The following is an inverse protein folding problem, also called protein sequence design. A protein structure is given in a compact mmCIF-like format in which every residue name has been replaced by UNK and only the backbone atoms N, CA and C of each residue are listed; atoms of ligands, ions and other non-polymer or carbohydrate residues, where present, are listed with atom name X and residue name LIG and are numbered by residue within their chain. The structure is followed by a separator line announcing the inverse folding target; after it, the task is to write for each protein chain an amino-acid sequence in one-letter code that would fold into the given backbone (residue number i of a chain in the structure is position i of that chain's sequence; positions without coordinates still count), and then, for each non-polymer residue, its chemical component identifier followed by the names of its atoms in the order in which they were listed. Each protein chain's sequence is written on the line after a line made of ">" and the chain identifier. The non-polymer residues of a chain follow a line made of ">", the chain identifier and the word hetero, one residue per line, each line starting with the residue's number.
data_IF_231816823581
#
_entry.id   IF_231816823581
#
_cell.length_a   1.000
_cell.length_b   1.000
_cell.length_c   1.000
_cell.angle_alpha   90.00
_cell.angle_beta   90.00
_cell.angle_gamma   90.00
#
_symmetry.space_group_name_H-M   'P 1'
#
loop_
_entity.id
_entity.type
_entity.pdbx_description
1 polymer ?
#
# COMPACT_ATOMS: atom_id res chain seq x y z
N UNK A 1 -12.16 15.49 -15.42
CA UNK A 1 -11.47 14.89 -14.47
C UNK A 1 -10.17 14.52 -14.26
N UNK A 2 -9.93 14.89 -13.13
CA UNK A 2 -8.17 15.00 -13.22
C UNK A 2 -7.95 13.21 -13.34
N UNK A 3 -7.08 12.87 -14.15
CA UNK A 3 -6.79 11.33 -14.18
C UNK A 3 -5.76 11.21 -13.17
N UNK A 4 -5.64 9.94 -12.62
CA UNK A 4 -4.59 10.01 -11.49
C UNK A 4 -3.47 9.18 -12.04
N UNK A 5 -1.76 9.84 -11.28
CA UNK A 5 -0.73 9.42 -12.38
C UNK A 5 -0.60 7.72 -12.36
N UNK A 6 0.17 7.30 -13.02
CA UNK A 6 0.49 5.40 -12.99
C UNK A 6 0.74 5.12 -11.32
N UNK A 7 0.34 4.34 -11.25
CA UNK A 7 0.84 3.61 -9.76
C UNK A 7 2.30 3.48 -9.63
N UNK A 8 3.32 3.71 -10.73
CA UNK A 8 4.84 3.53 -10.46
C UNK A 8 5.13 4.83 -10.55
N UNK A 9 4.45 6.20 -10.34
CA UNK A 9 5.07 7.44 -10.06
C UNK A 9 4.98 7.87 -8.72
N UNK A 10 3.68 6.62 -7.93
CA UNK A 10 3.23 6.90 -6.42
C UNK A 10 4.18 6.21 -5.54
N UNK A 11 4.44 4.97 -5.87
CA UNK A 11 5.26 4.12 -5.13
C UNK A 11 6.91 4.22 -5.17
N UNK A 12 7.39 4.31 -4.15
CA UNK A 12 9.12 4.33 -4.13
C UNK A 12 9.50 2.86 -4.57
N UNK A 13 8.76 2.16 -4.73
CA UNK A 13 8.95 0.55 -5.24
C UNK A 13 9.71 1.08 -6.78
N UNK A 14 10.32 -0.03 -7.09
CA UNK A 14 10.60 -1.07 -8.37
C UNK A 14 9.96 -1.65 -8.76
N UNK A 15 9.56 -2.12 -10.19
CA UNK A 15 9.34 -3.71 -10.64
C UNK A 15 9.97 -4.54 -10.53
N UNK A 16 9.90 -5.75 -9.82
CA UNK A 16 8.60 -6.43 -9.95
C UNK A 16 7.98 -6.21 -8.38
N UNK A 17 8.55 -5.13 -7.10
CA UNK A 17 8.03 -5.21 -6.11
C UNK A 17 6.96 -4.34 -5.74
N UNK A 18 6.34 -3.99 -6.92
CA UNK A 18 4.67 -2.98 -7.16
C UNK A 18 3.90 -4.04 -7.62
N UNK A 19 2.96 -4.23 -6.68
CA UNK A 19 2.06 -5.14 -6.57
C UNK A 19 0.65 -4.60 -6.62
N UNK A 20 0.33 -3.38 -6.28
CA UNK A 20 -1.10 -2.70 -6.78
C UNK A 20 -0.83 -2.56 -7.68
N UNK A 21 -1.60 -2.39 -8.87
CA UNK A 21 -1.68 -2.27 -10.15
C UNK A 21 -2.48 -0.93 -10.87
N UNK A 22 -3.24 -0.15 -9.91
CA UNK A 22 -3.47 1.14 -9.90
C UNK A 22 -4.58 1.20 -8.98
N UNK A 23 -4.18 3.41 -8.66
CA UNK A 23 -4.88 3.74 -7.61
C UNK A 23 -6.50 4.31 -8.46
N UNK A 24 -7.37 3.98 -7.46
CA UNK A 24 -8.67 4.79 -8.34
C UNK A 24 -8.83 6.00 -7.95
N UNK A 25 -8.92 6.38 -6.70
CA UNK A 25 -9.05 7.82 -6.05
C UNK A 25 -8.17 7.96 -4.63
N UNK A 26 -7.96 8.79 -4.52
CA UNK A 26 -6.99 9.61 -3.31
C UNK A 26 -7.77 10.84 -3.29
N UNK A 27 -8.03 10.98 -1.51
CA UNK A 27 -8.67 11.54 -0.82
C UNK A 27 -7.48 12.61 0.04
N UNK A 28 -7.99 13.43 0.54
CA UNK A 28 -6.99 13.85 1.94
C UNK A 28 -6.43 12.69 2.87
N UNK A 29 -7.10 12.12 3.26
CA UNK A 29 -7.12 11.05 4.21
C UNK A 29 -7.26 9.25 3.79
N UNK A 30 -8.06 9.29 2.62
CA UNK A 30 -8.03 7.94 2.24
C UNK A 30 -7.76 7.73 1.16
N UNK A 31 -7.76 6.56 0.71
CA UNK A 31 -7.08 6.20 -0.66
C UNK A 31 -7.68 4.54 -1.23
N UNK A 32 -8.11 4.60 -2.70
CA UNK A 32 -8.63 3.72 -3.32
C UNK A 32 -8.10 2.96 -4.55
N UNK A 33 -7.76 1.53 -4.10
CA UNK A 33 -6.48 1.21 -5.27
C UNK A 33 -7.22 -0.29 -5.51
N UNK A 34 -6.99 -0.90 -6.87
CA UNK A 34 -6.84 -2.35 -7.41
C UNK A 34 -5.60 -3.22 -7.34
N UNK A 35 -5.98 -4.52 -7.30
CA UNK A 35 -5.06 -5.64 -7.38
C UNK A 35 -6.03 -6.86 -8.47
N UNK A 36 -5.48 -6.43 -9.57
CA UNK A 36 -5.47 -7.93 -10.07
C UNK A 36 -4.96 -9.06 -9.53
N UNK A 37 -5.46 -10.19 -9.43
CA UNK A 37 -5.17 -11.68 -9.28
C UNK A 37 -4.25 -12.47 -10.39
N UNK A 38 -3.28 -12.58 -11.14
CA UNK A 38 -2.74 -12.58 -11.97
C UNK A 38 -1.42 -13.65 -12.13
N UNK A 39 -0.79 -13.53 -13.07
CA UNK A 39 0.40 -14.49 -13.11
C UNK A 39 1.65 -13.32 -13.17
N UNK A 40 1.63 -12.20 -13.36
CA UNK A 40 2.55 -10.93 -12.98
C UNK A 40 2.43 -10.68 -11.94
N UNK A 41 2.08 -11.03 -10.74
CA UNK A 41 2.20 -10.78 -9.23
C UNK A 41 3.25 -11.66 -8.80
N UNK A 42 4.05 -11.68 -8.60
CA UNK A 42 5.60 -12.18 -7.73
C UNK A 42 5.01 -13.15 -6.50
N UNK A 43 3.87 -13.13 -6.01
CA UNK A 43 3.48 -14.43 -4.95
C UNK A 43 2.48 -15.00 -5.62
N UNK A 44 2.23 -14.68 -7.24
CA UNK A 44 1.72 -16.07 -7.63
C UNK A 44 2.07 -17.35 -7.72
N UNK A 45 1.42 -18.16 -7.40
CA UNK A 45 1.29 -19.94 -7.06
C UNK A 45 1.01 -20.32 -8.70
N UNK A 46 1.24 -20.77 -9.45
CA UNK A 46 0.74 -21.43 -10.83
C UNK A 46 0.26 -22.60 -10.16
N UNK A 47 0.56 -23.52 -9.47
CA UNK A 47 0.16 -24.43 -9.46
C UNK A 47 -1.63 -24.98 -8.93
N UNK A 48 -1.59 -23.70 -7.95
CA UNK A 48 -2.85 -23.06 -7.25
C UNK A 48 -3.91 -21.95 -8.40
N UNK A 49 -2.71 -21.47 -8.81
CA UNK A 49 -3.21 -20.42 -9.61
C UNK A 49 -4.01 -19.06 -8.80
N UNK A 50 -3.10 -19.10 -7.50
CA UNK A 50 -3.55 -18.16 -6.62
C UNK A 50 -2.36 -17.23 -5.31
N UNK A 51 -2.85 -16.41 -4.71
CA UNK A 51 -1.78 -15.33 -4.34
C UNK A 51 -2.33 -16.05 -2.77
N UNK A 52 -1.27 -16.14 -1.58
CA UNK A 52 -1.78 -16.48 -0.60
C UNK A 52 -2.33 -15.10 -0.16
N UNK A 53 -3.71 -15.27 0.87
CA UNK A 53 -3.89 -14.37 1.29
C UNK A 53 -2.95 -13.53 2.33
N UNK A 54 -2.25 -13.77 3.09
CA UNK A 54 -0.70 -13.15 4.07
C UNK A 54 -0.59 -12.00 3.12
N UNK A 55 -0.24 -11.83 1.59
CA UNK A 55 -0.06 -11.32 1.00
C UNK A 55 -1.00 -9.68 0.62
N UNK A 56 -1.84 -10.27 1.21
CA UNK A 56 -2.40 -8.47 1.39
C UNK A 56 -2.50 -7.55 2.20
N UNK A 57 -1.52 -8.09 3.14
CA UNK A 57 -0.54 -6.82 3.95
C UNK A 57 0.29 -5.87 2.93
N UNK A 58 1.09 -6.65 2.30
CA UNK A 58 1.27 -5.84 1.22
C UNK A 58 0.69 -4.76 0.20
N UNK A 59 -0.20 -5.71 0.12
CA UNK A 59 -1.26 -4.08 -0.89
C UNK A 59 -1.62 -3.39 -0.06
N UNK A 60 -2.03 -3.60 1.16
CA UNK A 60 -2.63 -2.41 1.81
C UNK A 60 -1.53 -1.80 2.42
N UNK A 61 -0.32 -1.66 2.72
CA UNK A 61 1.25 -1.23 2.73
C UNK A 61 1.30 -0.38 1.67
N UNK A 62 1.39 -0.91 0.62
CA UNK A 62 1.49 -0.11 -0.85
C UNK A 62 0.55 0.84 -1.35
N UNK A 63 -0.92 0.72 -1.07
CA UNK A 63 -1.65 1.39 -0.93
C UNK A 63 -1.18 2.50 -0.29
N UNK A 64 -1.08 2.46 1.15
CA UNK A 64 -0.74 3.73 1.98
C UNK A 64 0.46 4.43 1.17
N UNK A 65 1.44 3.87 0.90
CA UNK A 65 2.89 4.25 0.37
C UNK A 65 2.07 5.02 -0.98
N UNK A 66 1.02 4.81 -1.80
CA UNK A 66 0.57 4.94 -2.78
C UNK A 66 -0.01 6.48 -2.44
N UNK A 67 -0.98 6.34 -1.45
CA UNK A 67 -1.49 7.74 -1.20
C UNK A 67 -0.35 8.72 -0.67
N UNK A 68 0.50 8.58 -0.11
CA UNK A 68 1.65 9.15 0.29
C UNK A 68 2.57 9.47 -0.55
N UNK A 69 2.77 8.96 -1.67
CA UNK A 69 3.31 9.46 -2.72
C UNK A 69 2.70 10.33 -3.88
N UNK A 70 1.11 10.11 -3.80
CA UNK A 70 1.05 11.16 -4.55
C UNK A 70 0.27 12.73 -3.87
N UNK A 71 0.51 13.04 -2.10
CA UNK A 71 0.55 13.86 -1.70
C UNK A 71 1.47 14.55 -1.78
N UNK A 72 2.80 13.76 -2.02
CA UNK A 72 4.27 14.14 -2.47
C UNK A 72 4.24 15.14 -3.28
N UNK A 73 3.63 14.74 -4.33
CA UNK A 73 3.80 14.54 -5.68
C UNK A 73 2.99 16.23 -6.20
N UNK A 74 1.99 16.54 -5.48
CA UNK A 74 1.25 17.08 -5.49
C UNK A 74 2.01 18.78 -5.06
N UNK A 75 2.96 18.51 -3.76
CA UNK A 75 3.67 19.35 -3.44
C UNK A 75 4.94 19.14 -3.94
N UNK A 76 5.12 18.47 -5.40
CA UNK A 76 6.04 18.50 -6.48
C UNK A 76 7.34 17.94 -5.62
N UNK A 77 7.17 17.03 -4.91
CA UNK A 77 8.26 16.54 -4.34
C UNK A 77 8.02 15.14 -4.78
N UNK A 78 9.44 14.29 -4.25
CA UNK A 78 9.57 12.87 -4.79
C UNK A 78 8.71 11.79 -3.80
N UNK A 79 7.88 10.76 -4.40
CA UNK A 79 7.52 9.89 -2.83
C UNK A 79 8.39 9.12 -2.05
N UNK A 80 8.01 9.87 -0.79
CA UNK A 80 8.77 9.66 0.54
C UNK A 80 8.83 7.99 0.83
N UNK A 81 10.03 7.72 1.59
CA UNK A 81 10.43 6.58 1.76
C UNK A 81 9.63 6.65 3.19
N UNK A 82 8.80 5.57 3.42
CA UNK A 82 7.86 5.36 4.38
C UNK A 82 8.36 4.07 4.98
N UNK A 83 8.36 3.39 6.22
CA UNK A 83 8.59 2.19 6.84
C UNK A 83 7.41 2.02 7.54
N UNK A 84 6.90 0.46 6.86
CA UNK A 84 5.98 -0.15 7.79
C UNK A 84 6.16 -0.39 9.14
N UNK A 85 5.85 0.24 10.05
CA UNK A 85 6.63 -0.42 11.78
C UNK A 85 5.81 -1.37 11.93
N UNK A 86 4.66 -1.98 11.90
CA UNK A 86 3.60 -3.08 12.04
C UNK A 86 2.20 -3.27 11.71
N UNK A 87 1.97 -4.13 11.44
CA UNK A 87 0.42 -4.57 10.98
C UNK A 87 -0.40 -4.98 12.21
N UNK A 88 -1.74 -4.99 12.81
CA UNK A 88 -2.25 -4.88 13.67
C UNK A 88 -3.35 -6.24 13.40
N UNK A 89 -4.20 -6.69 13.50
CA UNK A 89 -5.59 -7.64 13.58
C UNK A 89 -5.50 -7.91 11.94
N UNK A 90 -4.26 -8.42 11.51
CA UNK A 90 -4.76 -8.82 10.10
C UNK A 90 -6.27 -9.80 10.27
N UNK A 91 -7.26 -9.59 9.24
CA UNK A 91 -8.02 -10.82 9.31
C UNK A 91 -8.12 -10.98 8.16
N UNK A 92 -8.35 -12.58 7.36
CA UNK A 92 -8.70 -12.79 5.76
C UNK A 92 -10.15 -13.97 6.22
N UNK A 93 -11.21 -13.02 5.74
CA UNK A 93 -12.10 -14.59 5.31
C UNK A 93 -11.92 -15.53 4.19
N UNK A 94 -10.76 -15.51 3.50
CA UNK A 94 -10.20 -16.48 2.69
C UNK A 94 -8.69 -16.87 3.05
N UNK A 95 -8.40 -17.91 2.15
CA UNK A 95 -6.69 -18.36 2.46
C UNK A 95 -6.21 -17.45 1.19
N UNK A 96 -6.58 -18.13 0.52
CA UNK A 96 -6.12 -17.29 -0.96
C UNK A 96 -7.07 -16.32 -1.69
N UNK A 97 -6.29 -15.43 -2.56
CA UNK A 97 -6.68 -14.63 -3.54
C UNK A 97 -6.68 -15.25 -5.11
N UNK A 98 -7.77 -15.76 -5.59
CA UNK A 98 -7.76 -16.31 -7.02
C UNK A 98 -7.74 -15.55 -8.43
N UNK A 99 -7.19 -16.05 -8.94
CA UNK A 99 -6.99 -15.86 -10.18
C UNK A 99 -8.03 -15.18 -11.08
N UNK A 100 -8.29 -13.61 -11.87
CA UNK A 100 -9.06 -13.17 -12.34
C UNK A 100 -9.90 -12.08 -11.10
N UNK A 101 -9.23 -12.49 -9.85
CA UNK A 101 -10.15 -11.69 -9.16
C UNK A 101 -9.62 -10.32 -8.73
N UNK A 102 -10.11 -8.87 -8.85
CA UNK A 102 -9.78 -8.05 -8.54
C UNK A 102 -10.53 -7.40 -7.22
N UNK A 103 -8.97 -7.33 -6.43
CA UNK A 103 -9.45 -6.60 -5.31
C UNK A 103 -9.31 -5.26 -5.33
N UNK A 104 -10.18 -4.46 -4.22
CA UNK A 104 -10.28 -3.43 -4.09
C UNK A 104 -9.56 -2.82 -2.71
N UNK A 105 -8.84 -2.48 -2.62
CA UNK A 105 -8.01 -2.04 -1.21
C UNK A 105 -8.28 -0.16 -1.22
N UNK A 106 -8.71 -0.67 -0.08
CA UNK A 106 -9.32 1.12 0.92
C UNK A 106 -8.04 1.18 1.68
N UNK A 107 -7.91 2.12 2.28
CA UNK A 107 -7.10 2.82 3.64
C UNK A 107 -7.15 4.10 3.78
N UNK A 108 -7.54 4.44 4.99
CA UNK A 108 -8.04 5.13 5.68
C UNK A 108 -7.03 6.15 6.75
N UNK A 109 -6.25 7.16 7.06
CA UNK A 109 -5.84 7.59 8.20
C UNK A 109 -6.43 8.05 9.05
N UNK A 110 -6.64 7.44 10.29
CA UNK A 110 -7.21 7.49 11.37
C UNK A 110 -6.47 8.23 12.26
N UNK A 111 -5.24 8.34 12.42
CA UNK A 111 -4.58 9.32 13.60
C UNK A 111 -2.96 9.66 12.90
N UNK A 112 -2.58 10.81 12.95
CA UNK A 112 -1.04 10.84 12.50
C UNK A 112 -0.73 11.97 13.88
N UNK A 113 0.67 11.66 13.95
CA UNK A 113 1.47 12.28 15.22
C UNK A 113 2.78 12.57 14.54
N UNK A 114 3.25 13.59 14.44
CA UNK A 114 5.18 12.93 14.88
C UNK A 114 5.72 11.99 13.31
N UNK A 115 5.05 12.28 12.43
CA UNK A 115 5.24 11.22 11.04
C UNK A 115 4.66 10.11 11.27
N UNK A 116 4.34 10.00 12.39
CA UNK A 116 3.97 8.42 12.93
C UNK A 116 2.36 8.44 12.34
N UNK A 117 2.03 7.22 11.83
CA UNK A 117 0.42 7.49 11.16
C UNK A 117 -0.57 6.19 11.24
N UNK A 118 -1.43 5.98 11.53
CA UNK A 118 -2.51 5.08 11.69
C UNK A 118 -3.26 4.74 10.72
N UNK A 119 -3.51 3.73 9.87
CA UNK A 119 -4.28 3.57 9.17
C UNK A 119 -4.96 2.46 9.12
N UNK A 120 -6.48 2.61 8.80
CA UNK A 120 -7.43 1.31 8.68
C UNK A 120 -7.38 0.90 7.46
N UNK A 121 -6.99 -0.27 7.33
CA UNK A 121 -7.35 -0.44 5.92
C UNK A 121 -8.35 -2.05 5.49
N UNK A 122 -9.10 -2.06 4.42
CA UNK A 122 -9.71 -3.51 4.03
C UNK A 122 -9.59 -3.57 2.56
N UNK A 123 -9.65 -4.65 2.11
CA UNK A 123 -10.23 -5.44 0.71
C UNK A 123 -11.27 -5.95 0.35
N UNK A 124 -11.67 -5.56 -0.98
CA UNK A 124 -13.39 -5.89 -0.77
C UNK A 124 -13.11 -6.61 -2.14
N UNK A 125 -13.93 -7.75 -2.43
CA UNK A 125 -14.07 -8.38 -3.50
C UNK A 125 -15.52 -8.31 -3.96
N UNK A 126 -15.69 -7.72 -4.58
CA UNK A 126 -17.18 -7.70 -5.30
C UNK A 126 -18.11 -6.81 -4.53
N UNK A 127 -17.61 -6.05 -3.48
CA UNK A 127 -18.32 -5.22 -2.44
C UNK A 127 -18.11 -5.81 -1.38
N UNK A 128 -17.99 -6.82 -1.27
CA UNK A 128 -17.71 -7.46 0.07
C UNK A 128 -16.38 -7.56 0.53
N UNK A 129 -15.94 -6.92 2.55
CA UNK A 129 -15.16 -7.05 2.81
C UNK A 129 -14.75 -8.46 2.79
N UNK A 130 -13.34 -9.01 2.65
CA UNK A 130 -12.86 -10.09 2.71
C UNK A 130 -11.34 -9.87 3.62
N UNK A 131 -10.89 -9.11 3.45
CA UNK A 131 -9.93 -8.80 4.74
C UNK A 131 -9.77 -7.47 5.15
N UNK A 132 -9.14 -7.59 6.29
CA UNK A 132 -9.12 -5.75 7.40
C UNK A 132 -7.79 -6.23 7.91
N UNK A 133 -7.19 -4.86 8.36
CA UNK A 133 -5.88 -4.56 9.16
C UNK A 133 -5.97 -3.09 9.28
N UNK A 134 -4.89 -2.84 10.34
CA UNK A 134 -4.31 -1.73 10.98
C UNK A 134 -3.06 -1.79 10.74
N UNK A 135 -2.50 -0.57 10.06
CA UNK A 135 -0.66 -0.53 10.07
C UNK A 135 -0.49 0.87 10.42
N UNK A 136 0.39 0.30 11.04
CA UNK A 136 1.30 1.62 11.60
C UNK A 136 2.86 2.03 10.83
N UNK A 137 2.71 3.45 10.12
CA UNK A 137 3.66 3.53 9.17
C UNK A 137 4.45 4.92 10.04
N UNK A 138 5.64 4.54 9.78
CA UNK A 138 6.48 6.14 9.97
C UNK A 138 6.96 6.41 8.41
N UNK A 139 7.31 7.59 8.62
CA UNK A 139 7.91 8.78 7.40
C UNK A 139 8.55 9.48 7.90
N UNK A 140 9.67 9.32 7.71
CA UNK A 140 10.80 10.44 8.64
C UNK A 140 10.96 12.04 7.85
N UNK A 141 10.97 12.80 8.44
CA UNK A 141 11.07 13.89 7.87
C UNK A 141 12.65 13.81 7.33
N UNK A 142 12.64 14.98 6.15
CA UNK A 142 14.45 14.83 5.35
C UNK A 142 15.12 15.05 6.33
N UNK A 143 15.25 15.78 7.26
CA UNK A 143 16.52 16.04 8.56
C UNK A 143 16.29 14.36 9.52
N UNK A 144 15.38 13.90 9.65
CA UNK A 144 15.44 12.57 10.52
C UNK A 144 16.33 11.76 9.40
N UNK A 145 15.50 11.49 8.03
CA UNK A 145 16.54 10.60 7.87
C UNK A 145 17.39 10.58 6.89
N UNK A 146 18.51 11.89 7.07
CA UNK A 146 19.80 12.17 6.87
C UNK A 146 20.20 12.21 8.28
N UNK A 147 19.84 12.44 9.38
CA UNK A 147 20.24 11.41 10.71
C UNK A 147 20.85 10.39 10.68
N UNK A 148 19.52 9.33 10.14
CA UNK A 148 19.46 8.23 10.19
C UNK A 148 20.70 7.27 9.01
N UNK A 149 20.78 8.19 8.00
CA UNK A 149 22.00 7.88 6.78
C UNK A 149 23.57 7.79 7.65
N UNK A 150 23.33 9.29 8.23
CA UNK A 150 24.44 9.53 8.88
C UNK A 150 25.04 8.23 9.78
N UNK A 151 24.17 7.67 10.73
CA UNK A 151 24.23 6.58 11.92
C UNK A 151 24.46 5.76 11.18
N UNK A 152 24.26 5.32 10.14
CA UNK A 152 24.54 3.97 9.40
C UNK A 152 25.80 3.93 8.60
N UNK A 153 26.45 5.03 8.81
CA UNK A 153 27.70 5.10 8.16
C UNK A 153 28.96 5.38 9.19
N UNK A 154 28.62 5.22 10.31
CA UNK A 154 29.63 5.06 11.44
C UNK A 154 29.79 3.64 11.69
#
# INVERSE_FOLDING_TARGET
>A
MTKLPPIEQLLPHDKPMILVDRALDVQQDTIHCQVDIAEHNPFFYSASHTVPAYVGIEFMAQSVAAWSGYHALMKEQAPPIGFLLGSRRYTSECDAFSRGQVLDVYAEKVMEDNGMAVFSARIELQGTVVATCQLNVYVPSKEKLQEMKIRSQQ
#
